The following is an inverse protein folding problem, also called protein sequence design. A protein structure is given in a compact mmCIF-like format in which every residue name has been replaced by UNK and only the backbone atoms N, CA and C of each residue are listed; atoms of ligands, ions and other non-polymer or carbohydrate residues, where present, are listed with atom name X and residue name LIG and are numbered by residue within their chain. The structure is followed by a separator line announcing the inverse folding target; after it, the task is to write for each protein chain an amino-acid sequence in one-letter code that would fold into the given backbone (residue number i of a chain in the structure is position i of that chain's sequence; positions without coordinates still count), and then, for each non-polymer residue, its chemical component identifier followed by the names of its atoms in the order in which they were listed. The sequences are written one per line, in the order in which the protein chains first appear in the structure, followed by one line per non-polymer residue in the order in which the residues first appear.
data_IF_346812415905
#
_entry.id   IF_346812415905
#
_cell.length_a   1.000
_cell.length_b   1.000
_cell.length_c   1.000
_cell.angle_alpha   90.00
_cell.angle_beta   90.00
_cell.angle_gamma   90.00
#
_symmetry.space_group_name_H-M   'P 1'
#
loop_
_entity.id
_entity.type
_entity.pdbx_description
1 polymer ?
#
# COMPACT_ATOMS: atom_id res chain seq x y z
N UNK A 1 -14.42 -32.99 -2.22
CA UNK A 1 -13.36 -31.81 -2.04
C UNK A 1 -12.20 -32.32 -0.93
N UNK A 2 -11.48 -32.08 -1.40
CA UNK A 2 -10.09 -32.02 -0.41
C UNK A 2 -9.94 -30.99 0.14
N UNK A 3 -9.56 -30.83 1.44
CA UNK A 3 -9.08 -29.77 2.44
C UNK A 3 -8.24 -28.96 2.08
N UNK A 4 -7.84 -29.12 1.27
CA UNK A 4 -6.45 -28.11 0.12
C UNK A 4 -7.55 -27.23 -0.85
N UNK A 5 -8.01 -27.80 -1.48
CA UNK A 5 -9.07 -27.86 -2.53
C UNK A 5 -10.31 -26.56 -1.51
N UNK A 6 -10.73 -27.16 -0.27
CA UNK A 6 -11.80 -26.32 -0.08
C UNK A 6 -11.16 -24.93 0.26
N UNK A 7 -9.97 -24.66 1.09
CA UNK A 7 -8.66 -23.65 1.56
C UNK A 7 -8.84 -23.02 -0.01
N UNK A 8 -8.30 -23.34 -0.95
CA UNK A 8 -7.77 -22.49 -2.15
C UNK A 8 -9.09 -22.27 -2.67
N UNK A 9 -10.25 -22.59 -2.87
CA UNK A 9 -11.73 -21.88 -3.12
C UNK A 9 -11.88 -20.83 -2.44
N UNK A 10 -11.90 -21.31 -1.20
CA UNK A 10 -12.10 -20.05 0.49
C UNK A 10 -11.07 -19.03 -0.09
N UNK A 11 -9.86 -18.82 -0.46
CA UNK A 11 -8.74 -17.51 -0.69
C UNK A 11 -9.51 -17.41 -2.12
N UNK A 12 -9.69 -17.61 -3.07
CA UNK A 12 -10.19 -17.06 -4.25
C UNK A 12 -11.60 -16.67 -4.30
N UNK A 13 -12.56 -16.93 -3.47
CA UNK A 13 -13.49 -16.35 -3.28
C UNK A 13 -13.87 -15.22 -2.02
N UNK A 14 -12.79 -14.58 -0.91
CA UNK A 14 -12.75 -13.25 -0.58
C UNK A 14 -12.42 -12.46 -1.78
N UNK A 15 -13.50 -11.46 -0.83
CA UNK A 15 -13.50 -10.15 -1.51
C UNK A 15 -12.16 -9.33 -1.06
N UNK A 16 -11.04 -9.40 -1.68
CA UNK A 16 -10.02 -8.98 -1.75
C UNK A 16 -9.51 -7.45 -1.20
N UNK A 17 -10.65 -6.33 -2.44
CA UNK A 17 -10.57 -5.15 -2.61
C UNK A 17 -11.27 -4.91 -1.38
N UNK A 18 -12.37 -5.21 -0.93
CA UNK A 18 -13.36 -4.99 0.33
C UNK A 18 -11.96 -4.63 1.95
N UNK A 19 -11.18 -5.72 1.77
CA UNK A 19 -10.30 -5.67 2.94
C UNK A 19 -8.81 -4.47 3.19
N UNK A 20 -8.73 -4.49 1.68
CA UNK A 20 -7.60 -3.56 1.42
C UNK A 20 -8.60 -2.08 1.58
N UNK A 21 -9.71 -1.65 1.38
CA UNK A 21 -10.71 -0.75 2.12
C UNK A 21 -10.65 -0.20 3.13
N UNK A 22 -10.94 -1.70 3.62
CA UNK A 22 -10.96 -1.93 5.50
C UNK A 22 -9.31 -1.00 6.24
N UNK A 23 -8.85 -1.62 5.83
CA UNK A 23 -7.21 -1.05 5.63
C UNK A 23 -7.07 -0.20 5.73
N UNK A 24 -7.13 0.28 4.33
CA UNK A 24 -7.03 2.22 4.05
C UNK A 24 -7.56 2.82 5.59
N UNK A 25 -8.85 2.53 5.59
CA UNK A 25 -9.88 3.64 6.64
C UNK A 25 -9.10 3.25 8.12
N UNK A 26 -8.68 2.00 8.26
CA UNK A 26 -7.17 1.91 9.59
C UNK A 26 -6.42 2.87 9.35
N UNK A 27 -5.89 3.21 8.34
CA UNK A 27 -4.34 3.90 7.98
C UNK A 27 -4.89 5.08 8.35
N UNK A 28 -5.73 5.86 7.94
CA UNK A 28 -6.07 7.07 8.05
C UNK A 28 -6.71 7.49 9.20
N UNK A 29 -7.53 6.36 9.87
CA UNK A 29 -7.50 6.50 11.48
C UNK A 29 -6.39 6.59 12.33
N UNK A 30 -5.49 6.13 12.04
CA UNK A 30 -4.19 5.63 12.63
C UNK A 30 -3.55 7.19 12.55
N UNK A 31 -3.77 7.29 11.13
CA UNK A 31 -2.87 8.59 10.91
C UNK A 31 -3.80 10.37 11.35
N UNK A 32 -5.14 10.52 11.84
CA UNK A 32 -5.96 11.21 12.10
C UNK A 32 -5.64 11.32 13.75
N UNK A 33 -5.81 10.03 14.46
CA UNK A 33 -4.76 10.33 15.65
C UNK A 33 -3.74 11.00 16.18
N UNK A 34 -2.70 10.16 15.21
CA UNK A 34 -1.12 10.68 14.69
C UNK A 34 -1.34 12.26 14.75
N UNK A 35 -1.93 13.14 14.38
CA UNK A 35 -2.08 14.56 13.60
C UNK A 35 -2.75 14.93 14.65
N UNK A 36 -3.54 14.50 15.22
CA UNK A 36 -4.23 14.99 16.71
C UNK A 36 -3.60 15.27 17.52
N UNK A 37 -2.66 14.34 18.15
CA UNK A 37 -1.86 14.18 18.78
C UNK A 37 -0.74 15.02 19.01
N UNK A 38 -0.09 14.97 17.54
CA UNK A 38 1.13 15.96 17.22
C UNK A 38 0.53 17.87 17.20
N UNK A 39 -1.00 18.21 17.25
CA UNK A 39 -1.32 19.50 17.22
C UNK A 39 -1.68 19.64 15.95
N UNK A 40 -1.57 18.90 15.10
CA UNK A 40 -1.30 19.36 13.35
C UNK A 40 -2.77 19.81 13.11
N UNK A 41 -3.83 19.55 13.58
CA UNK A 41 -4.87 20.44 13.42
C UNK A 41 -5.41 22.12 14.61
N UNK A 42 -4.49 22.43 14.87
CA UNK A 42 -3.90 24.13 15.91
C UNK A 42 -4.08 24.86 14.55
N UNK A 43 -3.96 26.20 14.38
CA UNK A 43 -3.69 27.23 13.28
C UNK A 43 -2.19 26.93 13.21
N UNK A 44 -1.37 27.40 14.94
CA UNK A 44 -0.53 27.01 14.32
C UNK A 44 0.65 26.04 14.16
N UNK A 45 0.33 24.94 14.76
CA UNK A 45 0.74 23.34 14.27
C UNK A 45 0.51 23.29 12.88
N UNK A 46 -0.67 23.69 12.28
CA UNK A 46 -0.42 23.45 10.82
C UNK A 46 0.12 24.30 9.63
N UNK A 47 0.05 25.56 10.79
CA UNK A 47 0.94 26.47 9.64
C UNK A 47 2.30 26.13 9.98
N UNK A 48 2.91 25.54 11.23
CA UNK A 48 4.48 25.53 11.60
C UNK A 48 4.86 24.17 10.23
N UNK A 49 3.94 23.10 10.05
CA UNK A 49 4.39 21.79 9.89
C UNK A 49 4.12 22.56 7.99
N UNK A 50 3.37 22.70 7.42
CA UNK A 50 3.08 23.31 6.41
C UNK A 50 4.13 24.78 5.68
N UNK A 51 4.45 25.39 6.42
CA UNK A 51 5.92 25.95 6.57
C UNK A 51 7.39 24.86 6.11
N UNK A 52 7.46 24.35 6.42
CA UNK A 52 8.68 23.67 7.17
C UNK A 52 8.38 22.16 5.70
N UNK A 53 7.58 21.91 5.64
CA UNK A 53 6.91 21.24 4.00
C UNK A 53 7.48 22.58 3.23
N UNK A 54 6.87 23.30 2.87
CA UNK A 54 7.53 24.26 2.13
C UNK A 54 8.86 24.70 1.59
N UNK A 55 9.68 24.69 2.72
CA UNK A 55 10.93 25.62 2.69
C UNK A 55 11.73 23.93 2.26
N UNK A 56 11.14 22.30 2.35
CA UNK A 56 11.63 21.34 2.12
C UNK A 56 11.72 20.54 0.68
N UNK A 57 10.27 20.72 0.14
CA UNK A 57 9.96 20.34 -0.58
C UNK A 57 10.60 20.62 -2.34
N UNK A 58 11.12 20.29 -3.49
CA UNK A 58 11.77 20.50 -4.49
C UNK A 58 11.32 21.33 -5.45
N UNK A 59 10.21 21.49 -5.59
CA UNK A 59 8.70 21.80 -6.37
C UNK A 59 8.23 23.67 -6.30
N UNK A 60 8.55 24.39 -6.71
CA UNK A 60 8.38 25.74 -6.69
C UNK A 60 7.00 26.34 -6.20
N UNK A 61 6.31 25.54 -7.63
CA UNK A 61 4.66 25.77 -7.58
C UNK A 61 3.71 24.81 -6.54
N UNK A 62 4.51 24.02 -5.72
CA UNK A 62 4.12 23.28 -4.66
C UNK A 62 4.71 23.65 -3.11
N UNK A 63 5.73 24.39 -3.33
CA UNK A 63 6.35 25.65 -2.14
C UNK A 63 5.42 26.64 -1.82
N UNK A 64 4.66 27.59 -2.68
CA UNK A 64 4.02 28.72 -3.02
C UNK A 64 2.20 28.16 -2.57
N UNK A 65 1.65 26.80 -3.09
CA UNK A 65 0.61 26.03 -2.61
C UNK A 65 0.84 25.94 -1.09
N UNK A 66 1.56 25.40 -0.65
CA UNK A 66 2.09 25.23 0.43
C UNK A 66 2.00 26.11 1.50
N UNK A 67 2.31 26.76 1.24
CA UNK A 67 2.32 28.72 2.09
C UNK A 67 0.88 29.20 2.22
N UNK A 68 0.47 28.87 0.70
CA UNK A 68 -0.71 29.74 0.60
C UNK A 68 -2.15 29.01 1.52
N UNK A 69 -1.63 27.70 1.62
CA UNK A 69 -2.60 26.75 2.84
C UNK A 69 -1.91 27.16 4.08
N UNK A 70 -0.84 27.46 4.55
CA UNK A 70 -0.04 27.82 5.38
C UNK A 70 -0.91 29.35 5.78
N UNK A 71 -1.41 30.25 5.11
CA UNK A 71 -2.20 31.08 5.73
C UNK A 71 -3.53 31.36 6.06
N UNK A 72 -4.36 29.41 5.49
CA UNK A 72 -5.51 29.72 5.53
C UNK A 72 -5.56 28.50 6.75
N UNK A 73 -4.52 28.33 7.88
CA UNK A 73 -3.90 27.26 8.49
C UNK A 73 -5.81 27.76 9.89
N UNK A 74 -6.27 28.58 10.31
CA UNK A 74 -7.33 28.37 10.72
C UNK A 74 -8.27 27.65 10.24
N UNK A 75 -8.69 28.24 9.21
CA UNK A 75 -9.80 27.44 9.18
C UNK A 75 -9.72 26.04 8.60
N UNK A 76 -8.36 25.49 7.56
CA UNK A 76 -8.03 24.43 7.01
C UNK A 76 -8.18 23.69 7.94
N UNK A 77 -7.21 23.37 8.72
CA UNK A 77 -6.95 22.71 10.17
C UNK A 77 -8.07 21.79 10.89
N UNK A 78 -9.43 22.64 11.39
CA UNK A 78 -10.61 22.06 11.79
C UNK A 78 -11.18 21.44 10.79
N UNK A 79 -11.13 22.04 9.26
CA UNK A 79 -12.02 21.45 8.38
C UNK A 79 -11.34 19.90 7.80
N UNK A 80 -9.53 20.05 7.71
CA UNK A 80 -8.72 19.12 8.08
C UNK A 80 -8.97 17.60 8.33
N UNK A 81 -8.83 17.47 9.83
CA UNK A 81 -9.60 17.05 10.84
C UNK A 81 -11.05 16.65 10.69
N UNK A 82 -11.74 17.32 10.42
CA UNK A 82 -13.01 16.47 10.26
C UNK A 82 -13.02 15.61 8.84
N UNK A 83 -12.86 16.26 7.81
CA UNK A 83 -12.22 15.43 6.63
C UNK A 83 -11.42 13.97 6.36
N UNK A 84 -10.56 14.52 7.38
CA UNK A 84 -10.03 13.02 7.29
C UNK A 84 -10.78 12.24 8.23
N UNK A 85 -10.91 11.82 9.12
CA UNK A 85 -12.23 11.23 10.59
C UNK A 85 -13.15 10.82 9.92
N UNK A 86 -13.85 11.49 9.40
CA UNK A 86 -14.96 11.08 8.44
C UNK A 86 -15.00 10.03 7.20
N UNK A 87 -14.05 10.87 6.37
CA UNK A 87 -12.92 9.51 5.28
C UNK A 87 -13.23 8.26 5.93
N UNK A 88 -11.92 8.07 6.82
CA UNK A 88 -11.60 6.87 7.58
C UNK A 88 -12.65 6.24 8.09
N UNK A 89 -13.99 6.81 9.08
CA UNK A 89 -14.94 6.13 9.91
C UNK A 89 -15.73 5.61 8.81
N UNK A 90 -16.49 6.23 7.27
CA UNK A 90 -16.96 6.09 6.55
C UNK A 90 -16.77 4.93 5.35
N UNK A 91 -15.44 4.85 5.61
CA UNK A 91 -14.30 3.76 5.04
C UNK A 91 -15.04 2.39 5.63
N UNK A 92 -14.15 2.48 7.29
CA UNK A 92 -14.73 1.48 7.65
C UNK A 92 -16.13 0.78 8.03
N UNK A 93 -16.80 1.72 7.78
CA UNK A 93 -18.24 1.70 8.07
C UNK A 93 -18.64 1.25 6.71
N UNK A 94 -18.01 1.83 5.56
CA UNK A 94 -18.76 0.80 4.33
C UNK A 94 -19.54 1.90 3.81
N UNK A 95 -19.70 3.30 4.27
CA UNK A 95 -20.68 3.99 3.92
C UNK A 95 -19.85 4.78 2.57
N UNK A 96 -20.88 4.61 1.62
CA UNK A 96 -20.41 5.60 0.36
C UNK A 96 -18.88 5.43 0.03
N UNK A 97 -18.72 4.16 0.10
CA UNK A 97 -17.47 3.54 -0.08
C UNK A 97 -16.40 4.04 -1.57
N UNK A 98 -17.06 4.18 -2.41
CA UNK A 98 -16.59 4.64 -3.39
C UNK A 98 -15.99 5.95 -3.72
N UNK A 99 -16.69 6.87 -3.06
CA UNK A 99 -17.05 8.50 -2.93
C UNK A 99 -15.55 8.38 -1.92
N UNK A 100 -15.88 7.57 -0.76
CA UNK A 100 -14.73 8.05 0.12
C UNK A 100 -13.59 7.23 0.09
N UNK A 101 -13.27 6.43 -0.65
CA UNK A 101 -12.01 6.12 -1.16
C UNK A 101 -11.61 6.70 -2.46
N UNK A 102 -12.25 7.56 -3.10
CA UNK A 102 -11.80 8.84 -3.82
C UNK A 102 -10.96 9.45 -2.86
N UNK A 103 -11.99 10.22 -1.83
CA UNK A 103 -11.60 11.14 -0.61
C UNK A 103 -9.80 10.66 -0.30
N UNK A 104 -9.95 9.38 0.11
CA UNK A 104 -8.76 9.04 0.68
C UNK A 104 -7.69 9.12 -0.40
N UNK A 105 -7.78 8.53 -1.67
CA UNK A 105 -7.17 8.57 -2.97
C UNK A 105 -6.68 10.20 -2.67
N UNK A 106 -7.29 11.29 -2.58
CA UNK A 106 -6.91 12.31 -2.79
C UNK A 106 -6.19 12.91 -1.52
N UNK A 107 -6.59 12.78 -0.25
CA UNK A 107 -5.60 13.09 0.54
C UNK A 107 -4.14 12.32 0.79
N UNK A 108 -3.98 10.95 0.10
CA UNK A 108 -2.66 10.24 -0.35
C UNK A 108 -1.75 10.96 -1.19
N UNK A 109 -2.45 11.35 -2.32
CA UNK A 109 -2.00 12.26 -3.20
C UNK A 109 -1.59 13.27 -2.84
N UNK A 110 -2.33 14.63 -1.83
CA UNK A 110 -1.70 15.57 -1.42
C UNK A 110 -0.54 15.09 -0.36
N UNK A 111 -0.53 14.19 0.13
CA UNK A 111 0.51 13.45 1.35
C UNK A 111 1.85 13.86 0.19
N UNK A 112 1.88 12.73 -0.40
CA UNK A 112 2.84 12.21 -1.27
C UNK A 112 3.16 13.79 -2.06
N UNK A 113 2.23 14.66 -2.83
CA UNK A 113 3.07 15.95 -2.79
C UNK A 113 3.96 16.77 -2.18
N UNK A 114 3.16 16.96 -0.79
CA UNK A 114 3.72 17.71 -0.43
C UNK A 114 5.41 17.48 0.46
N UNK A 115 5.36 15.58 0.44
CA UNK A 115 6.66 15.34 1.16
C UNK A 115 7.41 15.29 0.35
N UNK A 116 7.32 15.34 -1.36
CA UNK A 116 8.45 15.29 -2.57
C UNK A 116 9.59 16.43 -1.80
N UNK A 117 10.65 15.55 -1.82
CA UNK A 117 11.90 16.29 -1.75
C UNK A 117 12.28 16.30 0.03
N UNK A 118 11.31 16.30 0.37
CA UNK A 118 11.58 16.21 2.35
C UNK A 118 12.59 15.53 2.77
N UNK A 119 13.67 15.78 3.29
CA UNK A 119 14.80 14.79 4.21
C UNK A 119 14.21 13.66 4.99
N UNK A 120 14.66 12.72 4.68
CA UNK A 120 14.06 11.66 5.55
C UNK A 120 12.37 10.98 5.43
N UNK A 121 12.15 11.45 4.26
CA UNK A 121 10.72 10.76 3.23
C UNK A 121 11.14 9.80 2.54
N UNK A 122 10.70 8.34 2.20
CA UNK A 122 10.93 7.05 1.45
C UNK A 122 10.59 7.47 0.09
N UNK A 123 10.43 7.90 -1.34
CA UNK A 123 10.14 7.69 -2.49
C UNK A 123 8.71 7.20 -2.60
N UNK A 124 8.43 6.01 -1.65
CA UNK A 124 7.33 5.06 -1.57
C UNK A 124 6.64 5.02 -0.42
N UNK A 125 6.99 6.17 0.73
CA UNK A 125 6.01 6.32 1.83
C UNK A 125 4.73 6.65 1.59
N UNK A 126 4.20 7.84 0.98
CA UNK A 126 3.12 8.13 0.65
C UNK A 126 2.36 7.56 -0.69
N UNK A 127 3.84 7.26 -1.70
CA UNK A 127 3.02 6.73 -2.86
C UNK A 127 2.43 5.60 -3.13
N UNK A 128 2.51 5.01 -2.41
CA UNK A 128 2.16 3.09 -2.40
C UNK A 128 0.41 3.54 -1.79
N UNK A 129 0.41 4.07 -0.83
CA UNK A 129 -1.02 4.78 0.11
C UNK A 129 -1.64 5.12 -1.18
N UNK A 130 -1.48 5.94 -1.99
CA UNK A 130 -2.17 6.47 -2.97
C UNK A 130 -2.33 5.83 -4.07
N UNK A 131 -1.64 4.89 -4.47
CA UNK A 131 -1.61 4.09 -5.54
C UNK A 131 -2.99 2.75 -5.53
N UNK A 132 -2.57 2.37 -4.11
CA UNK A 132 -3.65 1.41 -3.70
C UNK A 132 -4.83 1.98 -3.45
N UNK A 133 -4.95 2.77 -2.69
CA UNK A 133 -6.47 3.55 -2.65
C UNK A 133 -7.03 3.69 -4.01
N UNK A 134 -6.40 4.34 -4.95
CA UNK A 134 -6.64 4.83 -6.38
C UNK A 134 -7.55 3.41 -7.26
N UNK A 135 -6.16 2.22 -6.74
CA UNK A 135 -6.92 0.67 -7.83
C UNK A 135 -8.32 1.03 -6.66
N UNK A 136 -8.29 0.49 -5.47
CA UNK A 136 -9.12 0.16 -4.43
C UNK A 136 -10.73 1.02 -5.01
N UNK A 137 -10.23 2.51 -4.99
CA UNK A 137 -11.66 2.72 -5.42
C UNK A 137 -12.06 2.96 -6.62
N UNK A 138 -10.96 2.84 -8.02
CA UNK A 138 -11.21 2.21 -9.27
C UNK A 138 -11.81 0.61 -10.07
N UNK A 139 -12.01 -0.27 -8.27
CA UNK A 139 -12.36 -1.32 -8.61
C UNK A 139 -14.19 -1.56 -7.98
N UNK A 140 -14.46 -0.42 -7.29
CA UNK A 140 -15.84 0.23 -6.64
C UNK A 140 -16.59 0.64 -7.85
N UNK A 141 -15.69 1.36 -8.58
CA UNK A 141 -16.65 2.12 -9.82
C UNK A 141 -18.20 1.56 -10.28
N UNK A 142 -17.65 0.25 -11.21
CA UNK A 142 -18.57 -0.61 -11.27
C UNK A 142 -19.77 -0.67 -9.69
N UNK A 143 -19.85 -1.01 -9.59
CA UNK A 143 -20.80 -1.20 -7.60
C UNK A 143 -21.63 0.37 -7.78
N UNK A 144 -20.84 1.42 -8.07
CA UNK A 144 -21.89 2.54 -8.24
C UNK A 144 -22.74 2.29 -9.52
N UNK A 145 -22.04 1.91 -10.19
CA UNK A 145 -23.10 2.13 -11.53
C UNK A 145 -24.63 0.73 -11.52
N UNK A 146 -23.77 -0.09 -10.94
CA UNK A 146 -24.71 -1.16 -10.22
C UNK A 146 -26.29 -0.46 -9.44
N UNK A 147 -25.60 -0.02 -8.75
CA UNK A 147 -26.87 0.52 -7.50
C UNK A 147 -27.44 1.81 -7.57
N UNK A 148 -27.14 2.22 -8.43
CA UNK A 148 -27.74 3.64 -8.91
C UNK A 148 -29.14 3.07 -9.40
N UNK A 149 -29.35 1.95 -10.36
CA UNK A 149 -30.60 1.22 -10.52
C UNK A 149 -31.53 0.66 -9.89
N UNK A 150 -30.77 0.40 -8.56
CA UNK A 150 -32.13 -0.53 -7.48
C UNK A 150 -32.42 0.68 -6.47
N UNK A 151 -31.78 1.39 -5.48
CA UNK A 151 -32.45 2.28 -4.78
C UNK A 151 -30.96 3.22 -4.32
N UNK A 152 -31.43 4.60 -3.54
CA UNK A 152 -29.91 5.62 -3.20
C UNK A 152 -29.50 4.96 -1.81
N UNK A 153 -30.75 4.46 -0.52
CA UNK A 153 -30.19 3.72 0.28
C UNK A 153 -29.36 2.57 0.18
N UNK A 154 -29.73 1.43 -0.75
CA UNK A 154 -28.56 0.64 -1.19
C UNK A 154 -27.31 1.16 -1.64
N UNK A 155 -27.45 2.36 -2.53
CA UNK A 155 -26.20 2.79 -2.73
C UNK A 155 -24.82 3.20 -1.88
N UNK A 156 -25.89 3.57 -0.61
CA UNK A 156 -25.76 4.75 0.18
C UNK A 156 -24.69 3.48 1.00
N UNK A 157 -25.06 2.56 1.42
CA UNK A 157 -24.65 1.26 2.86
C UNK A 157 -23.48 0.16 1.67
N UNK A 158 -23.96 -0.13 0.17
CA UNK A 158 -23.24 -1.01 -0.59
C UNK A 158 -23.47 -2.57 -0.04
N UNK A 159 -22.86 -3.26 -0.32
CA UNK A 159 -23.11 -4.68 -0.60
C UNK A 159 -22.27 -5.47 0.70
N UNK A 160 -23.08 -6.24 1.51
CA UNK A 160 -22.20 -7.11 2.72
C UNK A 160 -20.94 -7.61 2.25
N UNK A 161 -20.22 -7.35 3.43
CA UNK A 161 -18.70 -7.58 3.61
C UNK A 161 -18.68 -8.78 4.24
N UNK A 162 -19.60 -9.43 5.18
CA UNK A 162 -19.15 -10.26 6.17
C UNK A 162 -20.01 -11.96 5.83
N UNK A 163 -20.38 -11.84 4.67
CA UNK A 163 -21.51 -13.07 4.09
C UNK A 163 -21.38 -13.96 4.59
N UNK A 164 -21.67 -15.16 5.70
CA UNK A 164 -21.76 -16.38 6.58
C UNK A 164 -20.95 -16.26 6.95
N UNK A 165 -20.08 -15.82 8.28
CA UNK A 165 -19.36 -16.09 9.00
C UNK A 165 -20.32 -15.84 10.75
N UNK A 166 -20.21 -16.86 11.64
CA UNK A 166 -20.98 -16.13 12.91
C UNK A 166 -20.07 -15.18 13.27
N UNK A 167 -21.47 -14.26 13.46
CA UNK A 167 -20.89 -12.45 13.84
C UNK A 167 -20.04 -12.86 14.94
N UNK A 168 -19.73 -13.73 16.02
CA UNK A 168 -18.79 -14.01 17.24
C UNK A 168 -17.87 -13.95 16.61
N UNK A 169 -16.85 -14.57 15.36
CA UNK A 169 -16.09 -14.39 14.95
C UNK A 169 -15.54 -13.55 14.22
N UNK A 170 -16.16 -12.76 13.54
CA UNK A 170 -15.88 -11.21 12.69
C UNK A 170 -15.57 -10.40 13.95
N UNK A 171 -16.41 -10.47 15.21
CA UNK A 171 -16.03 -9.68 16.33
C UNK A 171 -14.61 -10.19 16.67
N UNK A 172 -13.96 -11.41 16.91
CA UNK A 172 -13.04 -11.91 17.39
C UNK A 172 -12.04 -11.19 16.45
N UNK A 173 -11.72 -11.08 15.66
CA UNK A 173 -11.15 -10.91 14.09
C UNK A 173 -10.96 -9.43 13.93
N UNK A 174 -12.26 -8.63 14.42
CA UNK A 174 -11.88 -7.30 14.54
C UNK A 174 -10.74 -6.85 15.93
N UNK A 175 -11.19 -7.64 17.27
CA UNK A 175 -10.51 -6.92 18.19
C UNK A 175 -9.26 -7.59 17.87
N UNK A 176 -9.15 -8.36 17.35
CA UNK A 176 -7.20 -9.45 16.91
C UNK A 176 -6.49 -8.31 16.48
N UNK A 177 -7.35 -7.73 15.52
CA UNK A 177 -6.73 -6.59 14.35
C UNK A 177 -6.89 -5.63 14.99
N UNK A 178 -7.79 -5.11 15.99
CA UNK A 178 -7.60 -3.70 16.43
C UNK A 178 -6.02 -4.17 17.95
N UNK A 179 -6.16 -4.83 18.41
CA UNK A 179 -5.11 -5.02 19.47
C UNK A 179 -3.61 -4.98 18.27
N UNK A 180 -3.59 -5.80 17.49
CA UNK A 180 -1.79 -5.96 16.11
C UNK A 180 -1.95 -4.30 15.98
N UNK A 181 -3.53 -3.34 15.54
CA UNK A 181 -3.10 -1.88 14.67
C UNK A 181 -1.89 -1.29 16.35
N UNK A 182 -2.83 -1.49 17.81
CA UNK A 182 -2.31 -0.70 18.96
C UNK A 182 -0.61 -1.28 19.04
N UNK A 183 -0.36 -2.20 19.08
CA UNK A 183 1.03 -3.11 19.33
C UNK A 183 2.07 -2.37 18.01
N UNK A 184 1.79 -2.24 16.52
CA UNK A 184 2.30 -1.87 15.56
C UNK A 184 2.69 -0.58 16.18
N UNK A 185 1.56 0.16 16.42
CA UNK A 185 2.05 1.73 16.77
C UNK A 185 2.59 2.17 18.06
N UNK A 186 2.82 1.03 19.19
CA UNK A 186 3.56 0.81 20.26
C UNK A 186 5.12 0.79 19.79
N UNK A 187 5.12 -0.09 19.05
CA UNK A 187 6.53 -0.12 18.35
C UNK A 187 7.50 0.58 17.53
N UNK A 188 6.75 1.20 16.94
CA UNK A 188 7.10 2.28 16.13
C UNK A 188 7.79 3.37 16.68
N UNK A 189 7.02 3.76 18.05
CA UNK A 189 7.17 4.83 18.57
C UNK A 189 7.71 5.99 18.23
N UNK A 190 7.19 6.41 16.78
CA UNK A 190 7.60 7.81 15.72
C UNK A 190 6.84 8.58 16.56
N UNK A 191 6.57 9.02 17.65
CA UNK A 191 5.88 10.31 18.55
C UNK A 191 6.74 10.08 19.98
N UNK A 192 7.47 9.42 20.29
CA UNK A 192 7.60 8.95 21.48
C UNK A 192 6.38 8.57 22.84
N UNK A 193 6.34 9.07 23.80
CA UNK A 193 5.18 8.44 24.36
C UNK A 193 3.82 8.79 24.15
N UNK A 194 3.69 9.90 23.01
CA UNK A 194 1.73 9.47 22.18
C UNK A 194 1.84 8.81 21.28
N UNK A 195 2.93 8.00 21.21
CA UNK A 195 2.69 6.57 20.03
C UNK A 195 1.94 5.87 20.89
N UNK A 196 2.23 5.24 21.77
CA UNK A 196 1.18 4.28 22.50
C UNK A 196 -0.10 4.64 22.75
N UNK A 197 -0.71 6.43 23.22
CA UNK A 197 -1.53 7.02 23.04
C UNK A 197 -2.67 6.97 21.71
N UNK A 198 -1.76 7.43 20.39
CA UNK A 198 -2.33 7.17 19.25
C UNK A 198 -2.80 5.64 18.77
N UNK A 199 -1.61 4.93 18.81
CA UNK A 199 -2.19 2.94 19.28
C UNK A 199 -3.54 2.84 19.75
N UNK A 200 -3.73 3.52 21.26
CA UNK A 200 -5.17 3.12 21.90
C UNK A 200 -6.05 3.66 21.43
N UNK A 201 -6.12 4.89 20.88
CA UNK A 201 -6.97 5.68 20.17
C UNK A 201 -7.02 4.90 19.18
N UNK A 202 -6.57 4.82 18.39
CA UNK A 202 -6.78 3.79 16.89
C UNK A 202 -7.96 2.45 17.02
N UNK A 203 -6.97 1.47 18.02
CA UNK A 203 -7.19 0.73 18.32
C UNK A 203 -8.98 0.33 18.82
N UNK A 204 -9.03 1.01 19.81
CA UNK A 204 -10.58 1.43 20.61
C UNK A 204 -11.27 2.22 19.15
N UNK A 205 -11.26 2.77 18.37
CA UNK A 205 -12.05 3.49 17.65
C UNK A 205 -12.18 2.34 16.69
N UNK A 206 -11.15 1.94 15.77
CA UNK A 206 -11.66 1.13 14.84
C UNK A 206 -12.25 -0.53 15.53
N UNK A 207 -12.18 -0.72 16.50
CA UNK A 207 -12.87 -1.85 16.74
C UNK A 207 -14.36 -1.12 17.29
N UNK A 208 -14.60 -0.37 17.74
CA UNK A 208 -15.65 0.31 17.67
C UNK A 208 -16.83 0.07 16.50
N UNK A 209 -15.83 0.98 15.41
CA UNK A 209 -16.46 1.07 14.37
C UNK A 209 -16.60 0.27 13.41
N UNK A 210 -15.45 -1.43 13.19
CA UNK A 210 -15.33 -2.47 12.73
C UNK A 210 -16.86 -3.44 13.28
N UNK A 211 -17.20 -3.30 14.54
CA UNK A 211 -18.39 -4.01 15.55
C UNK A 211 -19.38 -3.26 15.00
N UNK A 212 -19.46 -1.77 14.55
CA UNK A 212 -20.86 -1.32 14.17
C UNK A 212 -20.85 -1.55 12.61
N UNK A 213 -20.27 -1.73 11.91
CA UNK A 213 -20.19 -2.29 10.50
C UNK A 213 -20.35 -3.47 10.41
N UNK A 214 -20.16 -4.32 11.28
CA UNK A 214 -20.79 -5.47 11.44
C UNK A 214 -22.48 -5.81 11.31
N UNK A 215 -23.03 -4.84 12.40
CA UNK A 215 -24.26 -4.64 12.45
C UNK A 215 -24.88 -4.05 11.55
N UNK A 216 -24.45 -2.88 10.54
CA UNK A 216 -24.73 -2.48 9.72
C UNK A 216 -24.61 -3.98 8.67
N UNK A 217 -24.26 -4.41 8.44
CA UNK A 217 -24.21 -5.86 7.54
C UNK A 217 -25.63 -5.78 7.05
N UNK A 218 -26.35 -5.91 8.10
CA UNK A 218 -28.01 -6.46 8.23
C UNK A 218 -28.87 -5.21 7.18
N UNK A 219 -28.36 -3.93 7.02
CA UNK A 219 -28.77 -2.71 6.18
C UNK A 219 -28.12 -3.08 4.78
N UNK A 220 -26.91 -3.77 4.52
CA UNK A 220 -26.45 -3.95 2.81
C UNK A 220 -27.22 -5.03 2.13
N UNK A 221 -26.72 -4.59 0.79
CA UNK A 221 -27.69 -5.51 0.00
C UNK A 221 -26.40 -6.86 -0.07
N UNK A 222 -27.46 -7.79 -0.20
CA UNK A 222 -26.87 -8.78 -0.26
C UNK A 222 -26.21 -9.16 -1.97
N UNK A 223 -24.88 -9.59 -1.58
CA UNK A 223 -24.15 -9.69 -3.01
C UNK A 223 -24.86 -10.69 -3.79
N UNK A 224 -25.30 -10.91 -5.07
CA UNK A 224 -25.66 -11.68 -5.77
C UNK A 224 -24.43 -12.23 -6.78
N UNK A 225 -23.65 -11.70 -6.75
CA UNK A 225 -22.49 -12.28 -7.31
C UNK A 225 -22.35 -11.86 -8.74
N UNK A 226 -21.22 -11.68 -9.53
CA UNK A 226 -21.20 -11.75 -10.75
C UNK A 226 -22.06 -11.75 -11.80
N UNK A 227 -23.44 -12.33 -11.07
CA UNK A 227 -24.32 -12.59 -12.31
C UNK A 227 -25.21 -11.31 -12.84
N UNK A 228 -25.30 -10.21 -11.43
CA UNK A 228 -25.88 -9.15 -11.71
C UNK A 228 -25.22 -8.39 -12.82
N UNK A 229 -23.79 -8.25 -12.68
CA UNK A 229 -22.61 -7.60 -13.65
C UNK A 229 -23.00 -8.61 -15.05
N UNK A 230 -22.89 -9.15 -15.47
CA UNK A 230 -22.91 -10.47 -16.41
C UNK A 230 -23.86 -10.11 -17.86
N UNK A 231 -25.26 -9.68 -16.85
CA UNK A 231 -26.03 -8.87 -18.25
C UNK A 231 -25.67 -8.05 -19.37
N UNK A 232 -25.82 -8.68 -20.66
CA UNK A 232 -25.46 -7.79 -21.70
C UNK A 232 -26.41 -6.54 -21.85
N UNK A 233 -27.30 -6.17 -20.95
CA UNK A 233 -27.40 -4.37 -20.75
C UNK A 233 -26.78 -3.82 -20.84
N UNK A 234 -26.27 -4.05 -19.20
CA UNK A 234 -24.97 -3.31 -18.52
C UNK A 234 -23.65 -3.20 -19.16
N UNK A 235 -23.47 -4.11 -19.98
CA UNK A 235 -21.94 -4.34 -21.16
C UNK A 235 -22.45 -3.27 -22.28
N UNK A 236 -23.40 -2.81 -22.69
CA UNK A 236 -23.56 -1.99 -23.81
C UNK A 236 -23.81 -0.48 -23.56
N UNK A 237 -24.38 -0.41 -22.18
CA UNK A 237 -24.82 0.74 -21.36
C UNK A 237 -23.84 1.51 -21.10
N UNK A 238 -22.70 0.82 -20.23
CA UNK A 238 -21.60 1.23 -19.18
C UNK A 238 -20.39 0.32 -19.67
N UNK A 239 -19.60 0.41 -21.00
CA UNK A 239 -18.75 0.35 -21.29
C UNK A 239 -17.45 -0.20 -20.64
N UNK A 240 -17.06 1.27 -19.65
CA UNK A 240 -16.09 1.02 -19.13
C UNK A 240 -15.97 0.63 -17.56
N UNK A 241 -17.34 0.52 -17.09
CA UNK A 241 -17.88 0.10 -15.93
C UNK A 241 -17.42 -1.88 -16.01
N UNK A 242 -18.06 -2.64 -16.87
CA UNK A 242 -17.89 -3.74 -16.90
C UNK A 242 -16.66 -3.86 -17.63
N UNK A 243 -15.46 -3.34 -17.82
CA UNK A 243 -13.81 -3.18 -18.68
C UNK A 243 -13.01 -3.57 -16.69
N UNK A 244 -13.78 -2.48 -16.12
CA UNK A 244 -13.04 -2.11 -14.96
C UNK A 244 -13.80 -3.14 -13.52
N UNK A 245 -14.46 -4.06 -13.77
CA UNK A 245 -14.79 -5.02 -13.19
C UNK A 245 -14.06 -6.48 -13.49
N UNK A 246 -14.21 -6.38 -14.66
CA UNK A 246 -13.17 -7.76 -14.70
C UNK A 246 -11.47 -7.43 -15.11
N UNK A 247 -11.14 -6.25 -14.89
CA UNK A 247 -9.64 -5.68 -14.73
C UNK A 247 -8.97 -6.69 -13.45
N UNK A 248 -7.84 -7.25 -13.75
CA UNK A 248 -7.21 -8.09 -13.01
C UNK A 248 -6.17 -6.87 -11.55
N UNK A 249 -7.30 -5.99 -10.66
CA UNK A 249 -6.78 -5.17 -9.57
C UNK A 249 -5.51 -5.63 -9.23
N UNK A 250 -5.93 -7.06 -8.42
CA UNK A 250 -4.61 -7.14 -7.31
C UNK A 250 -3.29 -8.43 -8.05
N UNK A 251 -3.83 -8.11 -9.73
CA UNK A 251 -2.57 -8.22 -10.58
C UNK A 251 -1.67 -7.04 -10.83
N UNK A 252 -2.26 -5.87 -10.96
CA UNK A 252 -1.63 -4.33 -10.91
C UNK A 252 -0.83 -4.04 -9.28
N UNK A 253 -1.76 -4.29 -8.02
CA UNK A 253 -0.87 -3.91 -7.51
C UNK A 253 0.10 -5.01 -7.08
N UNK A 254 0.38 -6.11 -7.71
CA UNK A 254 1.46 -7.03 -7.36
C UNK A 254 2.61 -6.41 -8.33
N UNK A 255 2.20 -6.06 -9.70
CA UNK A 255 3.17 -5.30 -10.22
C UNK A 255 3.70 -4.04 -9.80
N UNK A 256 3.01 -3.23 -9.26
CA UNK A 256 3.00 -2.11 -8.19
C UNK A 256 4.61 -2.42 -7.23
N UNK A 257 4.34 -3.65 -6.26
CA UNK A 257 5.30 -3.45 -5.46
C UNK A 257 6.49 -4.19 -6.47
N UNK A 258 6.35 -5.11 -7.37
CA UNK A 258 7.43 -5.51 -8.21
C UNK A 258 8.29 -3.86 -8.89
N UNK A 259 7.42 -3.00 -8.99
CA UNK A 259 7.48 -1.43 -9.43
C UNK A 259 8.84 -0.96 -8.23
N UNK A 260 8.15 -0.70 -7.54
CA UNK A 260 8.87 -0.48 -6.15
C UNK A 260 10.31 -1.04 -5.61
N UNK A 261 10.46 -2.59 -5.50
CA UNK A 261 11.84 -3.16 -5.42
C UNK A 261 12.64 -2.84 -6.53
N UNK A 262 12.30 -3.23 -8.08
CA UNK A 262 13.23 -2.24 -9.15
C UNK A 262 14.12 -0.68 -8.93
N UNK A 263 13.64 0.05 -8.19
CA UNK A 263 13.70 1.14 -7.58
C UNK A 263 14.83 1.15 -6.36
N UNK A 264 14.36 0.25 -5.16
CA UNK A 264 14.87 -0.38 -4.53
C UNK A 264 15.90 -0.45 -4.57
N UNK A 265 16.35 -1.70 -5.54
CA UNK A 265 17.48 -2.22 -5.73
C UNK A 265 18.55 -0.85 -6.19
N UNK A 266 18.29 -0.31 -7.10
CA UNK A 266 19.09 0.78 -7.63
C UNK A 266 19.55 2.14 -6.43
N UNK A 267 18.47 1.87 -5.36
CA UNK A 267 18.68 2.74 -4.33
C UNK A 267 19.81 2.49 -3.15
N UNK A 268 19.63 0.76 -3.24
CA UNK A 268 20.52 0.08 -2.23
C UNK A 268 22.15 0.15 -2.97
N UNK A 269 21.94 0.07 -4.02
CA UNK A 269 23.31 -0.21 -4.97
C UNK A 269 23.81 1.08 -5.02
N UNK A 270 23.13 2.09 -5.02
CA UNK A 270 23.64 3.79 -5.31
C UNK A 270 23.91 3.90 -4.01
N UNK A 271 23.30 3.23 -2.52
CA UNK A 271 23.70 3.60 -1.40
C UNK A 271 25.17 3.11 -0.71
N UNK A 272 25.55 1.85 -1.41
CA UNK A 272 26.41 1.10 -0.88
C UNK A 272 26.44 -0.01 -0.19
N UNK A 273 25.18 0.04 -0.08
CA UNK A 273 24.13 -1.37 1.10
C UNK A 273 24.48 -2.63 0.46
N UNK A 274 25.01 -2.99 -1.06
CA UNK A 274 25.62 -4.03 -1.97
C UNK A 274 26.93 -3.78 -1.71
N UNK A 275 27.41 -3.39 -1.02
CA UNK A 275 28.86 -3.50 -0.47
C UNK A 275 29.01 -4.22 1.17
N UNK A 276 29.99 -4.83 1.35
CA UNK A 276 30.55 -5.77 2.48
C UNK A 276 30.74 -4.81 3.58
N UNK A 277 31.01 -3.54 3.57
CA UNK A 277 31.04 -2.30 4.68
C UNK A 277 29.46 -1.48 4.74
N UNK A 278 29.43 -1.20 3.25
CA UNK A 278 28.13 -0.50 3.88
C UNK A 278 26.83 -1.28 4.21
N UNK A 279 26.78 -2.58 3.94
CA UNK A 279 25.47 -3.81 4.60
C UNK A 279 26.17 -4.06 5.68
N UNK A 280 26.99 -3.78 6.38
CA UNK A 280 27.50 -3.87 7.62
C UNK A 280 27.04 -2.37 8.67
N UNK A 281 27.49 -1.85 7.98
CA UNK A 281 26.77 -0.56 8.95
C UNK A 281 25.67 -0.17 8.71
N UNK A 282 24.71 -0.67 7.50
CA UNK A 282 23.54 -0.59 7.81
C UNK A 282 22.80 -1.69 8.56
N UNK A 283 23.25 -2.94 8.87
CA UNK A 283 22.92 -3.81 10.14
C UNK A 283 23.03 -3.14 10.86
N UNK A 284 24.25 -2.78 11.67
CA UNK A 284 24.92 -1.79 12.24
C UNK A 284 23.87 -0.83 13.33
N UNK A 285 23.36 0.25 12.18
CA UNK A 285 22.14 0.69 12.53
C UNK A 285 20.94 0.01 12.90
N UNK A 286 20.36 -0.84 12.20
CA UNK A 286 19.14 -1.55 12.81
C UNK A 286 19.62 -2.09 14.10
N UNK A 287 20.85 -2.76 14.36
CA UNK A 287 20.55 -3.37 15.86
C UNK A 287 20.66 -2.08 16.63
N UNK A 288 21.40 -1.01 16.47
CA UNK A 288 21.43 0.27 17.48
C UNK A 288 19.86 0.75 17.57
N UNK A 289 19.05 1.11 16.39
CA UNK A 289 18.29 1.94 16.96
C UNK A 289 17.01 1.20 16.97
N UNK A 290 16.87 -0.10 16.15
CA UNK A 290 15.24 -0.91 16.44
C UNK A 290 15.01 -1.10 17.60
N UNK A 291 13.55 -0.83 17.46
CA UNK A 291 12.69 -1.10 18.97
C UNK A 291 12.11 -2.87 19.14
N UNK A 292 12.69 -3.74 17.73
CA UNK A 292 12.20 -4.92 18.17
C UNK A 292 13.15 -6.02 18.88
N UNK A 293 12.43 -7.10 19.32
CA UNK A 293 12.51 -7.60 20.66
C UNK A 293 14.59 -8.28 20.42
N UNK A 294 14.50 -8.19 21.25
CA UNK A 294 16.03 -8.39 21.46
C UNK A 294 16.89 -9.40 20.98
N UNK A 295 16.19 -10.68 20.88
CA UNK A 295 16.88 -12.12 20.12
C UNK A 295 16.76 -11.72 18.46
N UNK A 296 16.17 -11.05 17.85
CA UNK A 296 15.56 -10.45 16.64
C UNK A 296 17.13 -9.37 16.21
N UNK A 297 17.06 -8.50 17.23
CA UNK A 297 18.50 -7.47 16.97
C UNK A 297 19.65 -7.86 16.91
N UNK A 298 19.98 -9.29 17.88
CA UNK A 298 21.46 -10.26 17.77
C UNK A 298 21.27 -10.68 16.92
N UNK A 299 20.51 -11.24 16.19
CA UNK A 299 20.14 -12.59 15.03
C UNK A 299 20.58 -11.54 13.79
N UNK A 300 20.06 -10.40 13.69
CA UNK A 300 19.93 -9.37 12.66
C UNK A 300 21.56 -8.94 12.70
N UNK A 301 22.15 -8.41 13.77
CA UNK A 301 23.21 -8.28 13.98
C UNK A 301 24.58 -9.59 13.44
N UNK A 302 24.25 -10.96 14.08
CA UNK A 302 24.75 -12.07 13.41
C UNK A 302 25.08 -12.11 12.01
N UNK A 303 23.69 -11.79 11.33
CA UNK A 303 23.43 -11.83 9.89
C UNK A 303 24.71 -10.67 9.08
N UNK A 304 24.99 -9.72 10.11
CA UNK A 304 25.75 -8.76 9.76
C UNK A 304 27.04 -9.03 9.35
N UNK A 305 28.05 -9.82 10.45
CA UNK A 305 29.34 -10.62 10.68
C UNK A 305 28.87 -11.60 9.24
N UNK A 306 28.23 -11.95 8.42
CA UNK A 306 27.69 -13.33 7.57
C UNK A 306 27.54 -11.88 6.18
N UNK A 307 27.92 -10.28 6.22
CA UNK A 307 27.52 -9.76 4.76
C UNK A 307 27.86 -10.16 3.87
N UNK A 308 29.18 -10.84 3.50
CA UNK A 308 29.98 -11.41 2.79
C UNK A 308 29.23 -12.54 1.70
N UNK A 309 28.27 -13.65 3.04
CA UNK A 309 27.03 -14.32 2.33
C UNK A 309 25.97 -13.88 1.78
N UNK A 310 25.24 -12.96 2.68
CA UNK A 310 24.21 -12.74 2.80
C UNK A 310 23.33 -11.74 1.83
N UNK A 311 24.53 -10.69 1.67
CA UNK A 311 24.54 -9.47 1.12
C UNK A 311 24.10 -9.76 -0.45
N UNK A 312 25.43 -10.39 -1.44
CA UNK A 312 24.81 -11.09 -2.93
C UNK A 312 23.88 -11.89 -2.72
N UNK A 313 23.34 -12.84 -1.90
CA UNK A 313 21.80 -13.90 -1.41
C UNK A 313 20.88 -12.41 -1.68
N UNK A 314 21.07 -11.36 -0.88
CA UNK A 314 19.38 -10.60 -0.69
C UNK A 314 19.92 -10.14 -2.31
N UNK A 315 20.63 -9.44 -2.56
CA UNK A 315 20.67 -8.60 -4.35
C UNK A 315 20.07 -9.80 -5.13
N UNK A 316 20.92 -10.71 -4.77
CA UNK A 316 19.66 -11.86 -6.30
C UNK A 316 18.53 -11.83 -5.94
N UNK A 317 18.02 -12.37 -4.99
CA UNK A 317 16.55 -12.79 -4.48
C UNK A 317 15.93 -11.12 -4.24
N UNK A 318 16.18 -10.14 -4.31
CA UNK A 318 15.73 -8.79 -4.54
C UNK A 318 15.00 -8.70 -6.13
N UNK A 319 16.56 -8.54 -6.58
CA UNK A 319 16.19 -9.09 -8.16
C UNK A 319 15.05 -9.39 -8.99
N UNK A 320 15.21 -10.80 -8.68
CA UNK A 320 14.66 -11.80 -8.78
C UNK A 320 13.08 -11.66 -8.65
N UNK A 321 12.87 -11.58 -7.39
CA UNK A 321 11.69 -11.09 -6.72
C UNK A 321 10.60 -10.02 -7.54
N UNK A 322 11.78 -9.10 -7.78
CA UNK A 322 11.21 -7.63 -8.65
C UNK A 322 11.12 -7.96 -10.10
N UNK A 323 11.57 -8.92 -10.97
CA UNK A 323 11.40 -9.18 -12.15
C UNK A 323 10.03 -9.95 -12.18
N UNK A 324 9.99 -11.17 -11.44
CA UNK A 324 9.28 -11.59 -11.42
C UNK A 324 7.34 -11.18 -10.72
N UNK A 325 8.17 -10.21 -9.96
CA UNK A 325 6.86 -9.47 -9.16
C UNK A 325 5.88 -8.70 -10.55
N UNK A 326 7.01 -7.75 -11.13
CA UNK A 326 6.29 -7.22 -12.50
C UNK A 326 6.04 -8.15 -13.95
N UNK A 327 6.69 -9.07 -14.23
CA UNK A 327 6.29 -9.90 -15.33
C UNK A 327 5.53 -10.88 -14.76
N UNK A 328 4.86 -10.82 -13.66
CA UNK A 328 3.82 -12.27 -13.14
C UNK A 328 4.01 -13.36 -13.42
N UNK A 329 5.22 -13.95 -13.68
CA UNK A 329 5.48 -15.34 -13.60
C UNK A 329 6.13 -15.47 -12.00
N UNK A 330 5.85 -16.90 -11.63
CA UNK A 330 5.76 -17.70 -10.14
C UNK A 330 5.37 -16.92 -9.07
N UNK A 331 3.65 -15.99 -9.48
CA UNK A 331 3.38 -14.99 -8.57
C UNK A 331 3.12 -15.17 -7.24
N UNK A 332 2.75 -16.61 -6.85
CA UNK A 332 2.52 -17.03 -5.35
C UNK A 332 4.47 -17.39 -4.56
N UNK A 333 4.79 -17.93 -4.93
CA UNK A 333 6.05 -18.19 -4.42
C UNK A 333 6.65 -16.69 -4.32
N UNK A 334 6.75 -16.04 -5.11
CA UNK A 334 7.36 -14.46 -4.80
C UNK A 334 7.26 -13.23 -4.44
N UNK A 335 5.26 -13.91 -4.28
CA UNK A 335 5.00 -13.04 -3.78
C UNK A 335 5.17 -13.20 -2.19
N UNK A 336 5.14 -14.80 -1.55
CA UNK A 336 5.46 -14.73 -0.45
C UNK A 336 6.94 -14.46 -0.19
N UNK A 337 7.69 -14.72 -0.92
CA UNK A 337 8.99 -14.58 -0.47
C UNK A 337 8.92 -12.59 -0.09
N UNK A 338 8.86 -11.99 -0.80
CA UNK A 338 8.80 -11.09 -0.57
C UNK A 338 7.67 -10.15 0.25
N UNK A 339 7.16 -10.82 0.66
CA UNK A 339 6.09 -10.51 1.82
C UNK A 339 7.22 -11.11 2.82
N UNK A 340 7.89 -11.94 3.00
CA UNK A 340 8.84 -12.58 4.55
C UNK A 340 9.92 -11.12 4.10
N UNK A 341 10.69 -10.93 3.23
CA UNK A 341 11.41 -9.63 3.24
C UNK A 341 11.07 -8.55 3.63
N UNK A 342 9.78 -7.75 3.13
CA UNK A 342 9.17 -6.98 3.82
C UNK A 342 8.48 -7.13 4.96
N UNK A 343 8.79 -8.39 5.97
CA UNK A 343 8.20 -8.38 7.09
C UNK A 343 9.50 -8.47 8.05
N UNK A 344 10.78 -9.21 7.54
CA UNK A 344 11.58 -8.94 8.24
C UNK A 344 12.25 -7.56 8.29
N UNK A 345 11.99 -6.66 7.00
CA UNK A 345 12.74 -5.54 6.98
C UNK A 345 11.50 -4.37 8.24
N UNK A 346 10.14 -4.36 7.96
CA UNK A 346 9.40 -3.63 8.77
C UNK A 346 10.01 -3.70 10.15
N UNK A 347 9.65 -5.00 10.64
CA UNK A 347 9.85 -5.50 12.04
C UNK A 347 11.16 -4.94 12.47
N UNK A 348 12.25 -4.91 11.23
CA UNK A 348 13.96 -4.15 12.28
C UNK A 348 13.52 -3.17 12.22
N UNK A 349 12.95 -1.96 11.30
CA UNK A 349 12.80 -0.71 11.32
C UNK A 349 12.24 0.11 11.86
N UNK A 350 11.27 -0.84 12.83
CA UNK A 350 10.24 0.07 13.59
C UNK A 350 11.55 0.94 14.94
N UNK A 351 11.14 2.08 14.89
CA UNK A 351 12.27 3.14 15.64
C UNK A 351 13.36 3.24 14.73
N UNK A 352 13.76 2.76 13.74
CA UNK A 352 15.09 3.25 13.11
C UNK A 352 14.68 4.76 12.11
N UNK A 353 15.18 5.33 12.85
CA UNK A 353 15.79 6.93 12.17
C UNK A 353 14.91 7.10 10.70
N UNK A 354 14.53 7.74 10.25
CA UNK A 354 13.95 8.15 8.80
C UNK A 354 15.19 8.49 7.45
N UNK A 355 15.71 8.96 8.44
CA UNK A 355 17.40 9.61 7.33
C UNK A 355 18.50 8.62 7.50
N UNK A 356 19.17 8.37 6.49
CA UNK A 356 20.59 8.14 6.32
C UNK A 356 21.61 9.02 5.90
N UNK A 357 22.82 8.86 6.61
CA UNK A 357 22.95 8.45 8.28
C UNK A 357 21.58 8.93 9.13
N UNK A 358 21.65 8.41 10.07
CA UNK A 358 20.14 8.65 11.23
C UNK A 358 21.02 9.91 11.63
N UNK A 359 20.23 10.78 11.68
CA UNK A 359 20.30 12.19 11.80
C UNK A 359 20.14 12.50 13.52
N UNK A 360 20.99 13.57 13.96
CA UNK A 360 20.52 13.22 15.58
C UNK A 360 20.07 15.04 16.24
N UNK A 361 19.01 15.16 16.56
CA UNK A 361 17.76 14.41 17.04
C UNK A 361 17.32 13.60 15.67
N UNK A 362 16.84 12.09 15.82
CA UNK A 362 16.05 11.60 14.92
C UNK A 362 14.86 11.68 14.44
N UNK A 363 14.79 11.72 13.24
CA UNK A 363 13.28 12.01 12.43
C UNK A 363 13.10 10.90 12.53
N UNK A 364 11.46 10.62 13.57
CA UNK A 364 10.72 9.78 12.65
C UNK A 364 10.41 9.45 11.79
N UNK A 365 10.19 7.52 11.58
CA UNK A 365 9.51 7.52 10.34
C UNK A 365 7.85 7.24 10.38
N UNK A 366 7.23 7.30 9.23
CA UNK A 366 5.84 7.31 9.50
C UNK A 366 5.49 5.10 9.87
N UNK A 367 4.64 5.29 10.52
CA UNK A 367 4.18 3.88 11.38
C UNK A 367 3.79 2.95 10.19
N UNK A 368 3.27 3.46 8.74
CA UNK A 368 2.76 2.90 7.98
C UNK A 368 3.55 2.84 6.18
N UNK A 369 4.96 3.20 6.15
CA UNK A 369 5.60 3.43 5.35
C UNK A 369 5.91 2.04 4.65
N UNK A 370 6.86 0.87 5.56
CA UNK A 370 6.47 -0.11 4.92
C UNK A 370 5.54 -0.69 5.42
N UNK A 371 5.17 -0.88 6.65
CA UNK A 371 4.00 -1.65 7.15
C UNK A 371 3.07 -1.93 6.31
N UNK A 372 2.20 -0.83 5.41
CA UNK A 372 1.10 -0.63 4.62
C UNK A 372 1.27 -1.67 3.43
N UNK A 373 2.56 -1.70 3.15
CA UNK A 373 3.40 -2.47 1.65
C UNK A 373 2.94 -3.90 2.12
N UNK A 374 3.72 -4.30 3.40
CA UNK A 374 3.51 -5.52 4.02
C UNK A 374 2.20 -6.48 4.60
N UNK A 375 1.32 -5.50 5.07
CA UNK A 375 0.08 -5.99 4.70
C UNK A 375 -1.03 -6.13 3.57
N UNK A 376 -0.88 -5.63 2.35
CA UNK A 376 -1.25 -5.67 1.22
C UNK A 376 -0.26 -6.80 0.55
N UNK A 377 1.26 -6.84 0.76
CA UNK A 377 1.62 -8.42 0.58
C UNK A 377 1.33 -9.55 0.88
N UNK A 378 0.66 -9.69 2.23
CA UNK A 378 0.06 -10.49 2.90
C UNK A 378 -0.81 -10.81 2.08
N UNK A 379 -2.25 -9.74 1.70
CA UNK A 379 -2.91 -10.09 1.13
C UNK A 379 -2.98 -10.80 0.06
N UNK A 380 -2.26 -10.30 -1.05
CA UNK A 380 -1.12 -10.54 -2.19
C UNK A 380 -0.95 -12.27 -2.07
N UNK A 381 -0.48 -12.50 -1.62
CA UNK A 381 0.30 -13.64 -1.11
C UNK A 381 -0.59 -14.78 -0.84
N UNK A 382 -1.55 -14.42 -0.19
CA UNK A 382 -2.66 -15.69 0.17
C UNK A 382 -3.61 -15.89 -1.00
N UNK A 383 -3.78 -14.26 -1.44
CA UNK A 383 -4.90 -14.54 -2.63
C UNK A 383 -3.58 -15.48 -4.40
N UNK A 384 -2.64 -14.76 -4.12
CA UNK A 384 -1.57 -15.93 -5.26
C UNK A 384 -1.94 -17.19 -5.22
N UNK A 385 -1.44 -17.63 -3.81
CA UNK A 385 -1.47 -18.56 -3.56
C UNK A 385 -2.65 -19.73 -3.68
N UNK A 386 -3.86 -18.84 -3.31
CA UNK A 386 -5.21 -19.42 -3.63
C UNK A 386 -5.69 -19.34 -5.63
N UNK A 387 -5.24 -19.10 -6.27
CA UNK A 387 -5.06 -19.26 -7.59
C UNK A 387 -3.70 -20.07 -7.84
N UNK A 388 -2.73 -20.51 -7.61
CA UNK A 388 -2.08 -21.65 -7.61
C UNK A 388 -2.21 -22.62 -7.54
N UNK A 389 -3.02 -23.06 -6.37
CA UNK A 389 -3.86 -24.24 -5.92
C UNK A 389 -5.03 -24.26 -6.71
N UNK A 390 -5.39 -23.62 -7.14
CA UNK A 390 -6.76 -24.06 -8.28
C UNK A 390 -6.40 -24.17 -9.43
N UNK A 391 -5.25 -23.90 -9.87
CA UNK A 391 -4.83 -24.33 -11.57
C UNK A 391 -4.43 -25.16 -11.97
N UNK A 392 -5.20 -25.70 -13.02
CA UNK A 392 -5.16 -26.68 -13.39
C UNK A 392 -4.15 -27.77 -14.31
N UNK A 393 -3.27 -26.76 -14.57
CA UNK A 393 -1.61 -27.35 -15.21
C UNK A 393 -0.72 -26.36 -14.85
N UNK A 394 0.48 -26.72 -15.20
CA UNK A 394 2.10 -26.01 -14.71
C UNK A 394 1.82 -24.89 -15.62
N UNK A 395 0.94 -24.63 -16.36
CA UNK A 395 1.15 -23.18 -17.12
C UNK A 395 0.64 -22.33 -16.49
N UNK A 396 -0.49 -22.29 -16.06
CA UNK A 396 -1.39 -22.29 -14.93
C UNK A 396 -0.96 -21.48 -13.56
N UNK A 397 -0.08 -22.12 -13.17
CA UNK A 397 0.03 -22.13 -11.85
C UNK A 397 1.36 -21.22 -11.78
N UNK A 398 2.22 -21.18 -13.01
CA UNK A 398 3.42 -20.48 -13.16
C UNK A 398 3.34 -19.14 -13.92
N UNK A 399 2.27 -18.72 -14.33
CA UNK A 399 1.93 -17.61 -15.60
C UNK A 399 0.58 -17.31 -14.90
N UNK A 400 -0.15 -18.02 -14.30
CA UNK A 400 -1.26 -17.20 -13.85
C UNK A 400 -2.62 -16.49 -15.03
N UNK A 401 -3.28 -15.54 -14.13
CA UNK A 401 -4.34 -14.63 -15.19
C UNK A 401 -3.63 -13.83 -15.96
N UNK A 402 -3.69 -13.54 -17.43
CA UNK A 402 -3.52 -12.73 -18.20
C UNK A 402 -3.82 -10.89 -17.79
N UNK A 403 -2.61 -10.15 -17.71
CA UNK A 403 -3.62 -8.61 -17.61
C UNK A 403 -3.57 -7.95 -18.90
N UNK A 404 -2.90 -8.80 -19.91
CA UNK A 404 -3.14 -7.39 -21.53
C UNK A 404 -3.75 -8.36 -22.61
N UNK A 405 -4.03 -9.98 -22.07
CA UNK A 405 -4.52 -10.85 -23.18
C UNK A 405 -5.62 -10.24 -24.12
N UNK A 406 -6.69 -9.48 -24.03
CA UNK A 406 -7.51 -8.16 -25.23
C UNK A 406 -6.42 -6.85 -25.56
N UNK A 407 -5.40 -6.85 -25.18
CA UNK A 407 -4.65 -5.60 -25.75
C UNK A 407 -4.17 -5.52 -26.66
N UNK A 408 -3.89 -4.99 -27.98
CA UNK A 408 -3.41 -4.79 -29.04
C UNK A 408 -1.80 -4.50 -28.39
N UNK A 409 -0.74 -4.58 -29.34
CA UNK A 409 0.52 -4.95 -28.80
C UNK A 409 1.18 -3.69 -28.85
N UNK A 410 0.69 -2.66 -29.09
CA UNK A 410 1.19 -0.98 -30.11
C UNK A 410 0.63 -0.27 -28.58
N UNK A 411 -0.52 -0.68 -27.50
CA UNK A 411 -0.97 -0.29 -26.50
C UNK A 411 -0.28 -0.88 -25.20
N UNK A 412 0.07 -2.55 -25.29
CA UNK A 412 0.90 -2.81 -24.54
C UNK A 412 2.42 -1.59 -24.55
N UNK A 413 2.69 -1.59 -25.72
CA UNK A 413 4.35 -0.77 -25.92
C UNK A 413 3.92 0.76 -24.96
N UNK A 414 2.76 1.08 -25.77
CA UNK A 414 2.75 2.58 -24.63
C UNK A 414 2.31 2.32 -23.39
N UNK A 415 1.75 1.35 -22.70
CA UNK A 415 1.45 1.39 -21.49
C UNK A 415 3.32 1.06 -20.79
N UNK A 416 3.83 0.36 -21.25
CA UNK A 416 5.43 -0.12 -20.96
C UNK A 416 5.87 1.32 -21.25
N UNK A 417 5.84 1.79 -22.09
CA UNK A 417 6.61 3.85 -22.51
C UNK A 417 6.31 4.34 -21.30
N UNK A 418 4.56 4.45 -20.60
CA UNK A 418 3.97 5.28 -19.63
C UNK A 418 4.37 4.73 -18.47
N UNK A 419 4.85 3.37 -18.49
CA UNK A 419 5.39 3.15 -16.68
C UNK A 419 6.37 3.62 -16.59
N UNK A 420 7.68 3.41 -17.93
CA UNK A 420 8.85 3.44 -17.55
C UNK A 420 9.12 5.08 -17.09
N UNK A 421 8.82 6.00 -18.12
CA UNK A 421 8.31 7.15 -18.04
C UNK A 421 7.95 7.92 -16.27
N UNK A 422 6.66 7.15 -15.85
CA UNK A 422 6.30 7.58 -14.65
C UNK A 422 7.31 7.04 -13.63
N UNK A 423 7.77 5.90 -13.49
CA UNK A 423 8.63 5.97 -12.52
C UNK A 423 10.09 6.62 -12.43
N UNK A 424 10.46 6.77 -13.34
CA UNK A 424 11.73 7.86 -13.95
C UNK A 424 11.27 9.45 -13.29
N UNK A 425 10.00 9.82 -13.66
CA UNK A 425 9.60 10.84 -12.75
C UNK A 425 9.46 11.08 -11.70
N UNK A 426 8.42 10.27 -11.10
CA UNK A 426 8.03 10.00 -9.54
C UNK A 426 9.92 9.91 -8.72
N UNK A 427 10.86 9.13 -9.24
CA UNK A 427 12.31 8.98 -8.72
C UNK A 427 13.01 10.61 -9.11
N UNK A 428 12.96 11.21 -10.34
CA UNK A 428 13.71 12.13 -10.65
C UNK A 428 12.80 13.15 -9.79
N UNK A 429 11.57 13.35 -9.29
CA UNK A 429 10.66 14.13 -8.77
C UNK A 429 10.64 13.81 -6.83
N UNK A 430 11.36 12.55 -6.38
CA UNK A 430 11.61 12.35 -4.82
C UNK A 430 12.90 12.94 -4.44
N UNK A 431 13.61 12.71 -4.97
CA UNK A 431 15.16 13.98 -5.22
C UNK A 431 16.04 12.96 -3.56
N UNK A 432 15.30 11.73 -3.38
CA UNK A 432 15.62 10.95 -2.73
C UNK A 432 17.39 10.59 -2.47
N UNK A 433 18.14 10.39 -3.23
CA UNK A 433 18.94 10.25 -3.85
C UNK A 433 20.28 11.33 -4.24
N UNK A 434 19.70 12.69 -4.13
CA UNK A 434 20.54 13.55 -4.29
C UNK A 434 21.37 13.43 -5.61
N UNK A 435 22.73 13.48 -5.50
CA UNK A 435 23.37 13.54 -6.94
C UNK A 435 23.03 12.24 -7.92
N UNK A 436 22.87 11.28 -7.17
CA UNK A 436 22.75 10.19 -7.55
C UNK A 436 21.12 9.98 -8.06
N UNK A 437 20.58 10.61 -7.68
CA UNK A 437 19.12 10.83 -8.05
C UNK A 437 18.70 10.80 -9.84
N UNK A 438 19.31 11.44 -10.24
CA UNK A 438 19.43 11.25 -12.46
C UNK A 438 19.19 9.84 -12.47
N UNK A 439 20.62 9.45 -11.97
CA UNK A 439 20.91 7.65 -12.43
C UNK A 439 20.03 6.84 -12.00
N UNK A 440 19.41 7.12 -10.93
CA UNK A 440 18.37 5.88 -10.20
C UNK A 440 17.31 6.32 -11.23
N UNK A 441 17.06 7.05 -11.25
CA UNK A 441 15.66 7.43 -11.88
C UNK A 441 15.73 6.78 -13.31
N UNK A 442 16.82 6.96 -14.24
CA UNK A 442 16.76 6.66 -15.74
C UNK A 442 16.65 4.85 -15.48
N UNK A 443 17.73 4.70 -14.33
CA UNK A 443 17.98 2.70 -15.13
C UNK A 443 16.38 2.06 -14.17
N UNK A 444 15.73 2.99 -12.60
CA UNK A 444 14.36 2.18 -12.59
C UNK A 444 13.58 2.37 -13.57
N UNK A 445 13.10 3.35 -14.34
CA UNK A 445 12.30 3.21 -15.49
C UNK A 445 12.67 2.66 -16.87
N UNK A 446 13.88 2.60 -17.12
CA UNK A 446 14.21 1.83 -18.27
C UNK A 446 13.97 0.58 -17.89
N UNK A 447 14.27 -0.25 -16.13
CA UNK A 447 14.36 -1.67 -16.21
C UNK A 447 12.96 -1.84 -15.94
N UNK A 448 11.65 -0.99 -15.51
CA UNK A 448 10.62 -1.16 -15.34
C UNK A 448 9.76 -1.48 -16.98
N UNK A 449 10.56 -0.42 -17.81
CA UNK A 449 10.13 -0.54 -19.12
C UNK A 449 10.06 -1.97 -20.04
N UNK A 450 11.28 -2.33 -19.53
CA UNK A 450 11.77 -3.51 -20.26
C UNK A 450 11.19 -4.80 -19.79
N UNK A 451 10.78 -4.55 -18.41
CA UNK A 451 9.91 -5.48 -17.62
C UNK A 451 8.32 -5.56 -18.12
N UNK A 452 7.87 -4.89 -18.20
CA UNK A 452 6.91 -4.33 -18.96
C UNK A 452 6.28 -4.99 -20.02
N UNK A 453 7.40 -4.92 -21.01
CA UNK A 453 7.42 -5.61 -22.85
C UNK A 453 7.04 -6.57 -22.09
N UNK A 454 8.34 -7.56 -21.29
CA UNK A 454 8.63 -8.57 -21.96
C UNK A 454 7.34 -9.24 -20.80
N UNK A 455 6.40 -9.07 -19.49
CA UNK A 455 4.99 -9.14 -19.33
C UNK A 455 4.34 -9.66 -20.22
N UNK A 456 4.57 -8.21 -21.26
CA UNK A 456 3.45 -8.10 -22.93
C UNK A 456 3.56 -9.00 -23.71
N UNK A 457 4.95 -9.75 -23.96
CA UNK A 457 4.89 -10.98 -24.90
C UNK A 457 4.91 -12.29 -23.98
N UNK A 458 5.05 -11.94 -23.06
CA UNK A 458 4.51 -13.47 -22.15
C UNK A 458 2.89 -13.44 -22.19
N UNK A 459 2.22 -12.18 -22.00
CA UNK A 459 0.93 -12.67 -22.01
C UNK A 459 0.29 -12.51 -23.23
N UNK A 460 0.88 -12.67 -24.51
CA UNK A 460 0.21 -12.57 -25.42
C UNK A 460 0.39 -14.43 -25.75
N UNK A 461 1.65 -14.71 -25.22
CA UNK A 461 1.77 -16.20 -25.13
C UNK A 461 0.75 -17.32 -23.73
N UNK A 462 -0.08 -16.53 -23.89
CA UNK A 462 -1.15 -16.93 -22.49
C UNK A 462 -2.36 -17.22 -23.69
#
# INVERSE_FOLDING_TARGET
MDKLERFAIYLTTIRWMDILAFLIGAVLLNEFFSLWDAHFFTPSGMSQRLTFLATHNNFVVLKNLLRLVAHGAAILGPLTAIILFLTAAAIILFIMRGFMLFTATLIFFFYYLSHLGVPGTWTFEYLLPFLYSGCVWLSFLPDRALLQRKNKRIQFFGFKVFENKQVSVNVILILVASLLLWYVNYLSNNLNQLSNLVGIKTAITFAILGIISLLMDKLRYKNQGRHDYDNSAFRTTHPIYAKLLHFPWLELLTVLIGAMLVFQIYEDYLLHWFTITGYQQLIDVYGKYSHSLPFFRTFIEFLGTKAEIIMPIQLVVESICALSLVILVLRAPFMIIATLLFGLLTYVEFGVPATWPPAVPPIPTWTWELLFTLVVSIILSLYHTGIMLRAKNAKERFLGIPIFKEAKFYFRFSIACVAGLLLTLIVTLSGTLGKFNPLAAIESGLTLFFYIIILSVIDYGR
#
